data_IF_172973585603
#
_entry.id   IF_172973585603
#
_cell.length_a   1.000
_cell.length_b   1.000
_cell.length_c   1.000
_cell.angle_alpha   90.00
_cell.angle_beta   90.00
_cell.angle_gamma   90.00
#
_symmetry.space_group_name_H-M   'P 1'
#
loop_
_entity.id
_entity.type
_entity.pdbx_description
1 polymer ?
#
# COMPACT_ATOMS: atom_id res chain seq x y z
N UNK A 1 -4.08 11.98 5.58
CA UNK A 1 -3.06 12.48 5.47
C UNK A 1 -1.90 12.30 6.66
N UNK A 2 -2.50 11.67 7.74
CA UNK A 2 -1.19 11.41 8.36
C UNK A 2 0.34 11.40 8.44
N UNK A 3 1.00 10.71 7.32
CA UNK A 3 2.04 10.05 6.85
C UNK A 3 2.72 11.95 6.45
N UNK A 4 2.16 12.59 5.56
CA UNK A 4 2.80 13.81 5.58
C UNK A 4 2.69 14.50 6.03
N UNK A 5 2.07 14.75 7.00
CA UNK A 5 2.45 15.45 8.47
C UNK A 5 3.50 15.11 9.34
N UNK A 6 3.47 13.82 9.02
CA UNK A 6 4.99 13.20 9.76
C UNK A 6 5.76 13.59 8.88
N UNK A 7 6.41 13.81 7.24
CA UNK A 7 7.31 13.53 6.92
C UNK A 7 7.73 15.16 7.28
N UNK A 8 6.36 15.98 6.93
CA UNK A 8 6.59 17.51 6.92
C UNK A 8 7.23 18.02 7.82
N UNK A 9 6.77 17.25 9.50
CA UNK A 9 7.38 17.70 10.42
C UNK A 9 9.19 17.57 10.80
N UNK A 10 9.42 17.02 10.16
CA UNK A 10 11.00 15.91 9.90
C UNK A 10 11.40 16.39 8.96
N UNK A 11 10.76 17.56 7.85
CA UNK A 11 11.65 18.52 6.77
C UNK A 11 11.92 19.74 7.53
N UNK A 12 13.14 19.95 7.23
CA UNK A 12 13.45 21.53 7.22
C UNK A 12 12.42 22.22 6.87
N UNK A 13 12.69 23.16 7.36
CA UNK A 13 11.38 25.22 6.41
C UNK A 13 11.75 25.17 5.91
N UNK A 14 12.84 25.10 4.42
CA UNK A 14 12.80 25.14 3.62
C UNK A 14 13.14 24.35 2.62
N UNK A 15 12.62 23.04 2.93
CA UNK A 15 12.63 22.00 2.67
C UNK A 15 11.51 21.12 1.40
N UNK A 16 11.59 21.19 0.35
CA UNK A 16 10.49 20.90 -0.13
C UNK A 16 9.82 19.27 0.03
N UNK A 17 8.41 18.85 0.30
CA UNK A 17 8.05 17.51 0.24
C UNK A 17 7.50 16.78 -0.98
N UNK A 18 7.81 16.08 -1.51
CA UNK A 18 7.17 15.30 -2.38
C UNK A 18 6.71 13.75 -1.94
N UNK A 19 5.40 13.48 -2.53
CA UNK A 19 5.34 12.19 -2.13
C UNK A 19 4.57 11.32 -3.06
N UNK A 20 4.01 10.33 -3.46
CA UNK A 20 2.77 9.51 -3.79
C UNK A 20 1.97 8.59 -3.26
N UNK A 21 1.18 9.31 -2.13
CA UNK A 21 0.32 8.43 -1.02
C UNK A 21 -0.33 7.24 -1.31
N UNK A 22 -0.57 6.82 -2.50
CA UNK A 22 -1.25 5.83 -3.39
C UNK A 22 0.00 4.42 -3.57
N UNK A 23 1.04 4.89 -4.08
CA UNK A 23 2.02 3.97 -4.16
C UNK A 23 2.57 3.26 -2.86
N UNK A 24 2.65 4.69 -1.89
CA UNK A 24 2.79 4.14 -0.57
C UNK A 24 2.02 2.67 0.20
N UNK A 25 0.60 3.14 -0.05
CA UNK A 25 -0.88 2.27 0.48
C UNK A 25 -0.31 0.98 0.00
N UNK A 26 -0.31 0.95 -1.55
CA UNK A 26 -0.56 0.02 -2.35
C UNK A 26 0.76 -1.11 -2.06
N UNK A 27 1.73 -0.81 -1.57
CA UNK A 27 3.11 -1.22 -1.09
C UNK A 27 2.58 -2.10 0.07
N UNK A 28 2.05 -1.42 1.06
CA UNK A 28 1.68 -2.20 2.36
C UNK A 28 0.76 -3.10 1.90
N UNK A 29 -0.63 -2.68 1.36
CA UNK A 29 -1.17 -3.74 1.03
C UNK A 29 -0.75 -4.76 0.40
N UNK A 30 -0.02 -4.68 -0.44
CA UNK A 30 0.74 -6.09 -1.08
C UNK A 30 1.62 -6.98 -0.22
N UNK A 31 2.21 -6.31 0.60
CA UNK A 31 2.82 -6.61 2.25
C UNK A 31 1.89 -7.31 3.31
N UNK A 32 0.77 -6.51 3.69
CA UNK A 32 0.28 -7.82 4.78
C UNK A 32 -0.62 -8.58 3.84
N UNK A 33 -0.53 -9.18 2.85
CA UNK A 33 -1.00 -10.62 2.47
C UNK A 33 -0.20 -11.84 3.01
N UNK A 34 1.17 -11.02 3.71
CA UNK A 34 2.16 -12.17 3.99
C UNK A 34 2.70 -11.85 5.89
N UNK A 35 1.38 -10.60 6.44
CA UNK A 35 2.14 -10.25 7.68
C UNK A 35 0.48 -11.23 8.76
N UNK A 36 0.65 -11.49 9.79
CA UNK A 36 -0.09 -12.12 10.78
C UNK A 36 0.21 -11.08 12.33
N UNK A 37 -0.65 -11.81 12.98
CA UNK A 37 -0.93 -11.01 13.95
C UNK A 37 -0.51 -9.64 14.66
N UNK A 38 -0.02 -9.36 15.62
CA UNK A 38 -0.38 -7.83 15.60
C UNK A 38 0.45 -7.15 14.41
N UNK A 39 1.31 -7.42 14.00
CA UNK A 39 1.68 -6.71 12.65
C UNK A 39 1.06 -6.42 12.09
N UNK A 40 0.22 -7.41 11.49
CA UNK A 40 -0.80 -7.20 10.37
C UNK A 40 -1.52 -6.26 10.92
N UNK A 41 -2.21 -6.18 12.28
CA UNK A 41 -3.19 -5.11 12.73
C UNK A 41 -2.69 -3.21 12.62
N UNK A 42 -1.63 -3.66 12.95
CA UNK A 42 -0.53 -2.47 13.40
C UNK A 42 -0.57 -1.74 11.56
N UNK A 43 -0.46 -2.68 10.40
CA UNK A 43 -0.40 -2.33 9.30
C UNK A 43 -2.27 -1.88 8.78
N UNK A 44 -3.01 -2.58 8.80
CA UNK A 44 -4.45 -2.57 8.37
C UNK A 44 -4.95 -1.29 9.50
N UNK A 45 -4.20 -1.16 10.65
CA UNK A 45 -4.86 0.33 11.72
C UNK A 45 -4.62 1.66 11.04
N UNK A 46 -2.89 1.65 10.71
CA UNK A 46 -1.93 2.55 10.25
C UNK A 46 -2.59 3.38 8.46
N UNK A 47 -3.31 2.34 8.31
CA UNK A 47 -3.70 2.62 6.57
C UNK A 47 -4.88 2.42 6.61
N UNK A 48 -5.98 2.94 7.78
CA UNK A 48 -7.11 2.65 7.92
C UNK A 48 -7.75 1.57 7.42
N UNK A 49 -7.23 0.42 6.72
CA UNK A 49 -7.55 -0.83 6.25
C UNK A 49 -9.33 -1.15 7.35
N UNK A 50 -8.50 -1.38 8.35
CA UNK A 50 -9.60 -1.83 8.91
C UNK A 50 -10.98 -0.99 9.22
N UNK A 51 -10.77 0.28 8.83
CA UNK A 51 -12.22 1.16 9.21
C UNK A 51 -13.06 1.23 7.77
N UNK A 52 -12.33 0.56 6.62
CA UNK A 52 -12.84 0.54 5.33
C UNK A 52 -13.36 -1.01 5.19
N UNK A 53 -12.83 -1.81 6.09
CA UNK A 53 -13.55 -3.11 5.99
C UNK A 53 -14.96 -2.98 7.13
N UNK A 54 -14.92 -2.12 7.54
CA UNK A 54 -15.75 -2.05 8.72
C UNK A 54 -17.01 -1.35 8.72
N UNK A 55 -16.70 -0.69 7.42
CA UNK A 55 -17.80 0.17 6.80
C UNK A 55 -19.32 -0.04 5.89
N UNK A 56 -18.91 -1.62 6.09
CA UNK A 56 -19.88 -2.21 5.07
C UNK A 56 -19.81 -3.69 5.46
N UNK A 57 -21.10 -4.22 5.92
CA UNK A 57 -21.24 -5.68 6.25
C UNK A 57 -20.71 -6.97 4.96
N UNK A 58 -20.35 -6.15 4.00
CA UNK A 58 -20.34 -6.85 2.29
C UNK A 58 -19.03 -6.87 2.30
N UNK A 59 -18.17 -5.81 2.87
CA UNK A 59 -16.65 -5.88 2.75
C UNK A 59 -16.26 -6.70 3.68
N UNK A 60 -15.19 -7.39 2.86
CA UNK A 60 -13.88 -8.62 3.43
C UNK A 60 -12.44 -8.16 3.04
N UNK A 61 -11.52 -8.97 4.17
CA UNK A 61 -10.30 -8.65 4.26
C UNK A 61 -9.49 -8.54 3.12
N UNK A 62 -10.33 -9.29 2.18
CA UNK A 62 -9.81 -10.10 0.70
C UNK A 62 -10.36 -8.23 -0.48
N UNK A 63 -11.55 -7.60 0.40
CA UNK A 63 -11.78 -6.61 -0.81
C UNK A 63 -11.06 -5.42 -0.44
N UNK A 64 -9.91 -5.05 0.31
CA UNK A 64 -8.96 -4.23 -0.14
C UNK A 64 -7.92 -4.08 -1.16
N UNK A 65 -7.36 -5.60 -0.79
CA UNK A 65 -6.48 -6.44 -1.99
C UNK A 65 -6.92 -6.10 -3.78
N UNK A 66 -8.49 -6.45 -3.47
CA UNK A 66 -9.23 -6.31 -5.16
C UNK A 66 -9.62 -4.85 -5.35
N UNK A 67 -9.50 -3.79 -4.43
CA UNK A 67 -9.48 -2.66 -5.04
C UNK A 67 -8.12 -1.67 -5.52
N UNK A 68 -7.34 -2.08 -4.85
CA UNK A 68 -5.91 -1.87 -5.21
C UNK A 68 -5.46 -2.55 -6.18
N UNK A 69 -5.66 -3.93 -6.81
CA UNK A 69 -5.54 -3.99 -7.87
C UNK A 69 -6.27 -3.56 -9.15
N UNK A 70 -7.37 -3.20 -8.63
CA UNK A 70 -7.99 -2.74 -9.88
C UNK A 70 -7.49 -1.41 -9.98
N UNK A 71 -7.23 -0.55 -8.75
CA UNK A 71 -6.99 0.87 -9.21
C UNK A 71 -5.22 0.83 -9.60
N UNK A 72 -4.45 0.01 -9.66
CA UNK A 72 -3.12 -0.11 -9.99
C UNK A 72 -2.98 -0.66 -11.15
N UNK A 73 -4.35 -1.62 -12.02
CA UNK A 73 -4.32 -1.49 -13.65
C UNK A 73 -4.67 -0.31 -13.71
N UNK A 74 -5.64 0.56 -13.46
CA UNK A 74 -6.26 1.77 -13.73
C UNK A 74 -5.12 2.46 -14.10
N UNK A 75 -4.47 2.89 -13.03
CA UNK A 75 -3.54 3.83 -12.69
C UNK A 75 -2.43 3.73 -13.68
N UNK A 76 -1.97 2.46 -13.90
CA UNK A 76 -0.74 2.13 -14.29
C UNK A 76 -0.45 1.05 -15.63
N UNK A 77 -1.88 0.80 -16.41
CA UNK A 77 -1.96 -0.55 -17.39
C UNK A 77 -2.80 0.32 -18.57
N UNK A 78 -3.90 1.65 -18.21
CA UNK A 78 -4.44 2.37 -19.11
C UNK A 78 -3.55 3.77 -19.30
N UNK A 79 -3.72 4.53 -20.35
CA UNK A 79 -3.33 5.93 -20.97
C UNK A 79 -4.23 6.73 -21.06
N UNK A 80 -4.55 7.75 -19.86
CA UNK A 80 -5.52 8.74 -20.00
C UNK A 80 -5.46 10.07 -20.03
N UNK A 81 -3.73 10.34 -21.32
CA UNK A 81 -3.70 11.46 -21.58
C UNK A 81 -2.07 12.16 -20.72
N UNK A 82 -2.13 11.03 -19.88
CA UNK A 82 -0.91 11.54 -19.19
C UNK A 82 0.39 10.54 -19.10
N UNK A 83 1.61 10.78 -18.86
CA UNK A 83 2.66 9.69 -18.14
C UNK A 83 2.82 9.55 -16.99
N UNK A 84 2.22 8.33 -16.37
CA UNK A 84 2.39 8.17 -14.99
C UNK A 84 3.36 6.48 -15.58
N UNK A 85 4.87 6.30 -15.02
CA UNK A 85 5.25 5.53 -14.66
C UNK A 85 5.93 5.18 -12.72
N UNK A 86 5.65 3.96 -12.52
CA UNK A 86 6.02 3.87 -11.25
C UNK A 86 6.43 2.26 -11.24
N UNK A 87 7.25 1.98 -10.00
CA UNK A 87 7.89 0.71 -9.96
C UNK A 87 7.63 0.27 -8.56
N UNK A 88 6.92 -0.96 -8.04
CA UNK A 88 7.24 -0.85 -6.67
C UNK A 88 7.05 -2.56 -6.94
N UNK A 89 8.02 -3.58 -6.10
CA UNK A 89 8.58 -4.57 -6.39
C UNK A 89 9.33 -5.01 -4.74
N UNK A 90 9.19 -6.18 -4.27
CA UNK A 90 9.41 -6.86 -2.77
C UNK A 90 10.87 -7.38 -3.39
N UNK A 91 12.17 -6.91 -2.55
CA UNK A 91 13.42 -7.72 -2.83
C UNK A 91 13.60 -8.54 -1.55
N UNK A 92 13.45 -9.75 -1.52
CA UNK A 92 13.96 -10.50 -0.45
C UNK A 92 15.37 -11.10 -0.42
N UNK A 93 16.19 -11.22 0.26
CA UNK A 93 17.50 -11.57 0.57
C UNK A 93 17.44 -13.51 -0.37
N UNK A 94 17.87 -13.76 -0.73
CA UNK A 94 18.43 -15.17 -1.97
C UNK A 94 18.19 -16.57 -1.04
N UNK A 95 18.71 -15.94 0.31
CA UNK A 95 18.63 -17.30 1.43
C UNK A 95 17.16 -17.48 2.04
N UNK A 96 16.38 -16.17 1.97
CA UNK A 96 15.19 -16.74 2.38
C UNK A 96 14.27 -16.93 1.59
N UNK A 97 13.90 -18.58 1.61
CA UNK A 97 12.72 -18.49 0.78
C UNK A 97 11.71 -17.65 0.76
N UNK A 98 10.99 -17.42 -0.18
CA UNK A 98 9.67 -16.90 -0.33
C UNK A 98 8.55 -17.90 -0.39
N UNK A 99 7.68 -18.14 0.31
CA UNK A 99 6.33 -19.09 0.38
C UNK A 99 5.45 -18.81 -0.98
N UNK A 100 5.04 -19.95 -1.82
CA UNK A 100 4.32 -19.83 -3.03
C UNK A 100 3.38 -18.78 -2.73
N UNK A 101 2.41 -19.07 -1.65
CA UNK A 101 1.20 -18.25 -1.48
C UNK A 101 1.33 -17.24 -1.61
N UNK A 102 2.68 -16.82 -0.94
CA UNK A 102 2.73 -14.80 -1.21
C UNK A 102 3.35 -14.05 -2.57
N UNK A 103 3.75 -15.59 -3.36
CA UNK A 103 4.45 -15.01 -4.59
C UNK A 103 3.17 -14.72 -5.52
N UNK A 104 1.98 -15.42 -5.55
CA UNK A 104 0.91 -15.64 -6.54
C UNK A 104 0.09 -14.38 -6.61
#
# INVERSE_FOLDING_TARGET
>A
FDLYRELAARAGAADNVFLAPVGVSAAMAMLSLGLAGDTHQQVHTALRFAEFVNASATYELGTVHNLFRKLTHRLFRRDFGYTLRSVSGLYVQKQLPVLDDFKA
#
